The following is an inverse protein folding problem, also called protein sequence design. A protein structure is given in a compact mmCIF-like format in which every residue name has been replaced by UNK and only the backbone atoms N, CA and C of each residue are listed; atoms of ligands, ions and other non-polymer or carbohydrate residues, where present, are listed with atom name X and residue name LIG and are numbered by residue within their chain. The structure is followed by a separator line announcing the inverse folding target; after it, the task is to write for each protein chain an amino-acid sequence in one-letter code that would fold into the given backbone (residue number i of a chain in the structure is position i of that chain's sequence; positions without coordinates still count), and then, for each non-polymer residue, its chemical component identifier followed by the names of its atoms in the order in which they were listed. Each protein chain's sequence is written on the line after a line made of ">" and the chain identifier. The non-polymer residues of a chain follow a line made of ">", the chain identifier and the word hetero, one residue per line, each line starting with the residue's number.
data_IF_469479466658
#
_entry.id   IF_469479466658
#
_cell.length_a   1.000
_cell.length_b   1.000
_cell.length_c   1.000
_cell.angle_alpha   90.00
_cell.angle_beta   90.00
_cell.angle_gamma   90.00
#
_symmetry.space_group_name_H-M   'P 1'
#
loop_
_entity.id
_entity.type
_entity.pdbx_description
1 polymer ?
#
# COMPACT_ATOMS: atom_id res chain seq x y z
N UNK A 1 -18.79 -16.94 2.56
CA UNK A 1 -17.19 -16.49 1.85
C UNK A 1 -16.59 -15.24 2.22
N UNK A 2 -15.51 -15.00 3.13
CA UNK A 2 -15.24 -14.06 4.00
C UNK A 2 -14.83 -13.07 2.83
N UNK A 3 -15.57 -12.12 2.29
CA UNK A 3 -15.05 -11.13 1.61
C UNK A 3 -13.72 -10.45 1.99
N UNK A 4 -13.13 -9.86 0.99
CA UNK A 4 -11.97 -9.37 1.27
C UNK A 4 -12.20 -8.02 2.19
N UNK A 5 -11.34 -7.27 3.05
CA UNK A 5 -11.69 -6.18 3.42
C UNK A 5 -11.57 -4.48 1.90
N UNK A 6 -12.47 -3.86 2.08
CA UNK A 6 -12.61 -3.02 1.45
C UNK A 6 -11.27 -2.64 0.94
N UNK A 7 -10.41 -1.86 2.20
CA UNK A 7 -9.07 -1.16 1.61
C UNK A 7 -8.74 -2.17 1.65
N UNK A 8 -8.41 -3.39 1.08
CA UNK A 8 -7.07 -4.08 0.28
C UNK A 8 -8.07 -3.83 -1.16
N UNK A 9 -9.62 -4.01 -1.12
CA UNK A 9 -10.32 -3.91 -2.66
C UNK A 9 -9.56 -2.60 -3.38
N UNK A 10 -9.90 -1.71 -2.63
CA UNK A 10 -9.18 0.06 -3.23
C UNK A 10 -7.70 -0.30 -3.30
N UNK A 11 -7.00 -0.60 -2.58
CA UNK A 11 -5.62 -0.67 -3.03
C UNK A 11 -5.28 -1.73 -4.30
N UNK A 12 -5.63 -2.33 -4.34
CA UNK A 12 -6.07 -3.18 -5.22
C UNK A 12 -6.42 -2.22 -6.73
N UNK A 13 -6.91 -1.92 -6.63
CA UNK A 13 -7.73 -0.96 -7.74
C UNK A 13 -7.17 -0.04 -8.33
N UNK A 14 -6.33 0.91 -7.38
CA UNK A 14 -5.75 2.16 -7.51
C UNK A 14 -4.20 1.46 -8.01
N UNK A 15 -3.95 0.44 -7.48
CA UNK A 15 -2.52 -0.24 -8.11
C UNK A 15 -2.40 -0.54 -9.48
N UNK A 16 -4.12 -1.11 -10.03
CA UNK A 16 -3.92 -1.55 -11.34
C UNK A 16 -4.21 -0.17 -12.17
N UNK A 17 -4.96 0.77 -11.72
CA UNK A 17 -5.10 2.06 -12.68
C UNK A 17 -3.86 2.63 -12.79
N UNK A 18 -2.91 2.53 -11.86
CA UNK A 18 -1.62 3.23 -12.00
C UNK A 18 -0.29 2.29 -12.14
N UNK A 19 -0.61 1.24 -12.85
CA UNK A 19 0.69 0.40 -12.93
C UNK A 19 1.72 1.04 -13.56
N UNK A 20 1.32 1.48 -14.80
CA UNK A 20 2.77 2.40 -15.62
C UNK A 20 3.44 3.06 -15.14
N UNK A 21 2.89 3.96 -13.93
CA UNK A 21 3.32 4.55 -12.67
C UNK A 21 4.27 4.43 -12.27
N UNK A 22 3.68 3.31 -11.74
CA UNK A 22 4.53 2.52 -10.48
C UNK A 22 6.04 1.44 -11.04
N UNK A 23 5.68 1.11 -12.26
CA UNK A 23 6.93 0.53 -13.09
C UNK A 23 7.76 1.82 -13.55
N UNK A 24 8.05 2.98 -13.47
CA UNK A 24 8.87 4.06 -14.07
C UNK A 24 9.71 4.21 -12.68
N UNK A 25 10.82 4.32 -13.32
CA UNK A 25 12.44 3.98 -12.37
C UNK A 25 12.38 5.93 -11.39
N UNK A 26 11.10 6.76 -11.62
CA UNK A 26 10.96 7.47 -10.57
C UNK A 26 10.34 6.80 -9.45
N UNK A 27 9.36 5.74 -9.56
CA UNK A 27 8.92 5.36 -8.07
C UNK A 27 9.83 4.52 -7.53
N UNK A 28 9.87 4.71 -6.71
CA UNK A 28 11.05 4.26 -5.43
C UNK A 28 10.72 3.19 -4.01
N UNK A 29 11.17 2.36 -3.93
CA UNK A 29 10.85 1.48 -2.82
C UNK A 29 10.33 2.26 -1.39
N UNK A 30 10.37 3.31 -1.39
CA UNK A 30 9.80 3.95 -0.24
C UNK A 30 8.46 4.65 -0.23
N UNK A 31 8.05 4.78 -1.35
CA UNK A 31 6.59 5.09 -1.82
C UNK A 31 6.07 3.64 -1.79
N UNK A 32 6.63 2.64 -3.00
CA UNK A 32 5.89 1.40 -2.87
C UNK A 32 5.51 1.12 -1.45
N UNK A 33 6.47 1.27 -0.40
CA UNK A 33 6.08 0.65 1.02
C UNK A 33 5.07 1.53 1.83
N UNK A 34 5.25 2.73 1.39
CA UNK A 34 4.29 3.60 2.08
C UNK A 34 3.27 3.88 1.65
N UNK A 35 2.69 3.65 0.36
CA UNK A 35 1.49 4.02 -0.97
C UNK A 35 0.67 2.78 -0.75
N UNK A 36 0.76 1.67 -0.47
CA UNK A 36 0.53 0.31 -0.93
C UNK A 36 1.05 -0.84 0.44
N UNK A 37 2.36 -1.02 0.27
CA UNK A 37 2.59 -2.15 1.35
C UNK A 37 2.35 -1.92 2.86
N UNK A 38 2.54 -1.18 3.66
CA UNK A 38 1.83 -0.13 4.43
C UNK A 38 0.62 -0.45 4.85
N UNK A 39 -0.57 0.21 4.50
CA UNK A 39 -2.37 0.31 4.28
C UNK A 39 -2.34 -1.29 4.04
N UNK A 40 -1.70 -1.82 3.48
CA UNK A 40 -2.22 -3.33 3.43
C UNK A 40 -2.07 -3.92 4.16
N UNK A 41 -0.90 -3.85 5.12
CA UNK A 41 -0.72 -4.76 6.41
C UNK A 41 -1.87 -4.02 7.63
N UNK A 42 -1.45 -2.98 7.17
CA UNK A 42 -2.67 -2.34 8.31
C UNK A 42 -4.08 -2.78 8.01
N UNK A 43 -4.64 -3.01 6.89
CA UNK A 43 -6.32 -3.37 6.36
C UNK A 43 -6.27 -4.86 6.84
N UNK A 44 -5.34 -5.43 7.39
CA UNK A 44 -4.93 -7.07 7.67
C UNK A 44 -5.25 -6.89 9.17
N UNK A 45 -4.79 -5.86 9.99
CA UNK A 45 -4.85 -4.90 11.08
C UNK A 45 -3.82 -5.38 11.87
N UNK A 46 -2.68 -5.33 11.27
CA UNK A 46 -1.33 -5.19 11.63
C UNK A 46 -0.40 -3.77 11.66
N UNK A 47 -0.28 -3.54 13.13
CA UNK A 47 0.40 -2.21 13.67
C UNK A 47 1.56 -2.14 12.81
N UNK A 48 1.83 -1.60 11.58
CA UNK A 48 3.19 -0.98 10.90
C UNK A 48 3.49 0.28 11.00
N UNK A 49 2.14 0.75 11.49
CA UNK A 49 3.08 2.55 12.01
C UNK A 49 3.57 2.04 13.13
N UNK A 50 4.93 1.87 13.12
CA UNK A 50 5.93 2.43 14.27
C UNK A 50 5.78 4.32 13.90
N UNK A 51 4.94 4.98 14.09
CA UNK A 51 5.01 5.98 14.62
C UNK A 51 6.22 7.07 15.01
N UNK A 52 7.26 6.17 14.87
CA UNK A 52 8.65 6.41 15.18
C UNK A 52 9.53 7.49 13.92
N UNK A 53 8.98 8.73 13.68
CA UNK A 53 9.22 9.46 12.71
C UNK A 53 10.86 9.70 12.55
N UNK A 54 11.74 8.78 11.96
CA UNK A 54 12.94 9.05 11.84
C UNK A 54 13.77 8.38 10.66
N UNK A 55 14.13 9.34 9.82
CA UNK A 55 15.16 10.58 9.19
C UNK A 55 15.09 10.82 8.29
#
# INVERSE_FOLDING_TARGET
>A
MSEAPKPIIDLIERFERNIESYHNPTYNETQVRQEFINPFFEALGWDVTSKDGHA
#
